data_IF_316396517043
#
_entry.id   IF_316396517043
#
_cell.length_a   1.000
_cell.length_b   1.000
_cell.length_c   1.000
_cell.angle_alpha   90.00
_cell.angle_beta   90.00
_cell.angle_gamma   90.00
#
_symmetry.space_group_name_H-M   'P 1'
#
loop_
_entity.id
_entity.type
_entity.pdbx_description
1 polymer ?
#
# COMPACT_ATOMS: atom_id res chain seq x y z
N UNK A 1 -52.39 -17.52 -8.33
CA UNK A 1 -50.99 -18.08 -8.39
C UNK A 1 -50.47 -16.72 -7.77
N UNK A 2 -49.22 -17.62 -6.45
CA UNK A 2 -48.33 -16.37 -6.44
C UNK A 2 -47.33 -15.84 -7.72
N UNK A 3 -46.66 -15.11 -7.38
CA UNK A 3 -46.36 -13.90 -8.86
C UNK A 3 -44.73 -14.67 -8.06
N UNK A 4 -43.77 -15.40 -9.12
CA UNK A 4 -42.64 -15.55 -8.70
C UNK A 4 -41.65 -14.28 -9.57
N UNK A 5 -42.01 -13.20 -9.34
CA UNK A 5 -41.19 -12.50 -9.71
C UNK A 5 -40.22 -11.12 -8.33
N UNK A 6 -39.25 -11.53 -7.74
CA UNK A 6 -38.98 -10.67 -6.62
C UNK A 6 -38.51 -9.35 -7.13
N UNK A 7 -38.58 -8.75 -8.39
CA UNK A 7 -37.81 -7.34 -8.44
C UNK A 7 -39.02 -6.69 -9.14
N UNK A 8 -40.30 -6.87 -9.00
CA UNK A 8 -41.25 -5.69 -9.09
C UNK A 8 -41.46 -5.18 -8.35
N UNK A 9 -40.83 -3.73 -8.03
CA UNK A 9 -41.02 -2.82 -6.93
C UNK A 9 -42.19 -2.68 -6.73
N UNK A 10 -43.06 -2.70 -5.50
CA UNK A 10 -43.93 -2.53 -5.10
C UNK A 10 -44.71 -0.82 -5.45
N UNK A 11 -46.73 -0.93 -5.96
CA UNK A 11 -46.32 0.28 -6.78
C UNK A 11 -47.03 1.35 -5.43
N UNK A 12 -47.02 0.86 -4.13
CA UNK A 12 -47.11 1.66 -3.02
C UNK A 12 -46.54 2.57 -2.62
N UNK A 13 -45.48 2.61 -2.82
CA UNK A 13 -43.82 4.01 -2.30
C UNK A 13 -44.09 4.71 -3.87
N UNK A 14 -44.79 5.71 -4.14
CA UNK A 14 -44.60 7.07 -4.58
C UNK A 14 -45.83 7.58 -4.37
N UNK A 15 -45.09 8.61 -3.17
CA UNK A 15 -45.96 9.69 -2.86
C UNK A 15 -44.84 10.64 -2.04
N UNK A 16 -43.73 11.14 -2.09
CA UNK A 16 -42.88 12.15 -1.65
C UNK A 16 -42.42 13.19 -3.02
N UNK A 17 -43.04 14.44 -3.49
CA UNK A 17 -42.32 14.65 -4.74
C UNK A 17 -41.78 16.33 -4.00
N UNK A 18 -40.38 16.07 -3.99
CA UNK A 18 -39.40 16.64 -3.83
C UNK A 18 -37.83 16.52 -4.28
N UNK A 19 -37.49 16.31 -5.34
CA UNK A 19 -36.56 16.93 -6.13
C UNK A 19 -34.90 16.58 -5.82
N UNK A 20 -35.17 15.59 -7.36
CA UNK A 20 -33.93 15.28 -8.22
C UNK A 20 -33.00 16.51 -8.37
N UNK A 21 -32.16 16.51 -7.30
CA UNK A 21 -31.36 17.37 -7.49
C UNK A 21 -29.65 16.71 -7.02
N UNK A 22 -29.81 15.96 -5.72
CA UNK A 22 -28.46 15.80 -5.04
C UNK A 22 -28.25 14.24 -5.69
N UNK A 23 -28.73 13.34 -6.78
CA UNK A 23 -28.24 12.32 -7.04
C UNK A 23 -26.66 12.25 -8.00
N UNK A 24 -27.07 13.49 -9.04
CA UNK A 24 -26.43 13.65 -9.87
C UNK A 24 -24.58 14.53 -8.99
N UNK A 25 -24.88 14.85 -8.02
CA UNK A 25 -24.10 16.23 -7.78
C UNK A 25 -23.23 14.40 -6.36
N UNK A 26 -23.75 13.45 -6.21
CA UNK A 26 -23.41 12.89 -5.20
C UNK A 26 -22.79 11.58 -6.64
N UNK A 27 -23.26 11.24 -7.43
CA UNK A 27 -22.18 10.78 -8.60
C UNK A 27 -21.11 11.12 -9.11
N UNK A 28 -21.30 12.97 -9.35
CA UNK A 28 -20.19 13.36 -9.57
C UNK A 28 -18.87 13.23 -8.70
N UNK A 29 -19.11 13.42 -7.49
CA UNK A 29 -18.48 14.00 -6.26
C UNK A 29 -17.65 11.95 -6.22
N UNK A 30 -18.91 10.93 -6.30
CA UNK A 30 -18.03 9.90 -5.94
C UNK A 30 -17.40 9.20 -7.38
N UNK A 31 -17.45 9.56 -8.55
CA UNK A 31 -16.61 9.74 -9.74
C UNK A 31 -15.58 10.44 -9.59
N UNK A 32 -15.65 11.53 -8.65
CA UNK A 32 -14.66 13.05 -8.33
C UNK A 32 -13.68 11.97 -7.54
N UNK A 33 -14.23 11.28 -6.40
CA UNK A 33 -13.76 10.59 -5.48
C UNK A 33 -12.79 9.27 -5.99
N UNK A 34 -13.73 8.86 -6.68
CA UNK A 34 -12.77 7.52 -7.59
C UNK A 34 -11.70 8.08 -8.30
N UNK A 35 -11.77 8.95 -8.92
CA UNK A 35 -10.47 9.96 -9.84
C UNK A 35 -9.37 10.37 -8.82
N UNK A 36 -10.25 11.01 -7.95
CA UNK A 36 -8.98 12.06 -6.74
C UNK A 36 -8.42 10.80 -6.37
N UNK A 37 -9.17 9.65 -5.93
CA UNK A 37 -8.04 8.63 -5.37
C UNK A 37 -7.42 7.36 -6.63
N UNK A 38 -7.53 7.47 -7.49
CA UNK A 38 -7.24 6.97 -9.07
C UNK A 38 -5.83 7.12 -9.11
N UNK A 39 -5.95 8.96 -8.93
CA UNK A 39 -5.01 10.18 -9.70
C UNK A 39 -4.07 10.68 -8.57
N UNK A 40 -4.85 10.94 -7.60
CA UNK A 40 -3.91 11.61 -6.38
C UNK A 40 -4.30 10.54 -5.02
N UNK A 41 -4.79 9.86 -5.07
CA UNK A 41 -5.22 8.31 -4.32
C UNK A 41 -3.68 8.01 -4.06
N UNK A 42 -2.74 8.25 -3.21
CA UNK A 42 -1.87 7.73 -2.65
C UNK A 42 -2.44 6.72 -1.80
N UNK A 43 -2.90 6.08 -1.66
CA UNK A 43 -3.84 5.04 -0.93
C UNK A 43 -3.04 4.97 0.32
N UNK A 44 -3.76 5.94 1.65
CA UNK A 44 -3.17 6.35 2.60
C UNK A 44 -3.00 4.93 3.66
N UNK A 45 -2.71 3.82 3.84
CA UNK A 45 -2.05 2.71 4.61
C UNK A 45 -0.85 3.76 5.38
N UNK A 46 -0.81 4.90 5.49
CA UNK A 46 0.19 5.94 6.27
C UNK A 46 0.57 4.99 7.11
N UNK A 47 0.22 3.97 7.87
CA UNK A 47 0.78 3.24 8.96
C UNK A 47 2.17 2.05 8.18
N UNK A 48 1.46 1.33 7.09
CA UNK A 48 2.01 0.50 6.85
C UNK A 48 3.44 0.46 6.26
N UNK A 49 2.99 1.61 5.39
CA UNK A 49 4.04 2.43 4.40
C UNK A 49 5.33 3.12 5.10
N UNK A 50 4.95 3.75 6.19
CA UNK A 50 6.05 4.49 6.88
C UNK A 50 7.11 3.64 7.50
N UNK A 51 6.21 2.44 8.33
CA UNK A 51 7.24 1.05 8.66
C UNK A 51 8.36 0.75 7.54
N UNK A 52 6.98 0.33 6.91
CA UNK A 52 8.12 0.04 5.19
C UNK A 52 9.23 0.92 4.56
N UNK A 53 9.28 1.97 4.25
CA UNK A 53 10.02 2.93 3.95
C UNK A 53 11.35 3.35 5.34
N UNK A 54 10.88 3.18 6.72
CA UNK A 54 12.17 2.63 7.37
C UNK A 54 12.83 1.79 6.92
N UNK A 55 12.54 0.48 7.47
CA UNK A 55 12.91 -0.50 7.44
C UNK A 55 13.71 -0.29 5.95
N UNK A 56 13.36 -0.44 4.90
CA UNK A 56 13.95 -0.02 3.52
C UNK A 56 15.19 0.69 3.94
N UNK A 57 14.62 1.98 4.92
CA UNK A 57 15.84 2.98 4.91
C UNK A 57 16.94 2.34 5.14
N UNK A 58 16.83 1.48 6.67
CA UNK A 58 17.93 1.54 7.28
C UNK A 58 18.37 -0.06 6.96
N UNK A 59 18.10 -0.79 6.20
CA UNK A 59 18.54 -1.77 5.19
C UNK A 59 19.33 -1.33 4.33
N UNK A 60 19.20 -0.34 3.81
CA UNK A 60 19.85 0.19 2.41
C UNK A 60 20.92 0.94 3.39
N UNK A 61 20.85 2.08 4.35
CA UNK A 61 21.59 2.48 5.08
C UNK A 61 23.37 1.28 5.29
N UNK A 62 22.36 0.37 6.11
CA UNK A 62 23.47 -0.86 7.03
C UNK A 62 24.09 -1.47 5.40
N UNK A 63 23.63 -1.74 4.86
CA UNK A 63 24.29 -2.73 3.85
C UNK A 63 25.15 -1.60 2.76
N UNK A 64 25.15 -0.60 3.08
CA UNK A 64 25.83 0.11 2.12
C UNK A 64 27.35 0.77 2.90
N UNK A 65 26.78 0.77 3.95
CA UNK A 65 28.23 1.17 5.01
C UNK A 65 29.10 -0.04 4.66
N UNK A 66 28.26 -1.21 4.98
CA UNK A 66 29.03 -2.33 5.12
C UNK A 66 29.71 -2.78 3.49
N UNK A 67 29.32 -2.81 2.17
CA UNK A 67 29.52 -2.58 1.48
C UNK A 67 30.71 -1.36 0.40
N UNK A 68 30.55 -0.14 1.30
CA UNK A 68 31.89 0.65 1.19
C UNK A 68 32.93 0.34 1.96
N UNK A 69 33.02 -0.22 3.18
CA UNK A 69 33.61 -0.62 4.30
C UNK A 69 34.60 -1.87 3.53
N UNK A 70 33.67 -2.79 2.68
CA UNK A 70 33.92 -3.83 2.08
C UNK A 70 35.06 -3.82 1.40
N UNK A 71 34.62 -2.56 0.23
CA UNK A 71 35.30 -2.49 -0.98
C UNK A 71 36.49 -1.53 -0.69
N UNK A 72 36.53 -0.35 0.70
CA UNK A 72 37.68 0.02 1.14
C UNK A 72 38.57 -1.35 1.48
N UNK A 73 38.41 -2.20 2.06
CA UNK A 73 39.80 -3.43 2.97
C UNK A 73 39.73 -4.01 1.60
N UNK A 74 39.24 -4.34 0.91
CA UNK A 74 39.20 -5.51 0.08
C UNK A 74 40.09 -5.28 -1.02
N UNK A 75 41.31 -5.04 -1.42
CA UNK A 75 41.94 -4.16 -2.54
C UNK A 75 41.67 -4.83 -3.82
N UNK A 76 41.64 -6.32 -3.69
CA UNK A 76 41.49 -6.96 -4.88
C UNK A 76 40.31 -6.51 -6.19
N UNK A 77 39.08 -6.19 -5.49
CA UNK A 77 38.49 -6.03 -5.96
C UNK A 77 38.32 -4.72 -7.20
N UNK A 78 39.69 -3.61 -6.52
CA UNK A 78 40.10 -2.89 -7.48
C UNK A 78 38.27 -1.94 -7.54
N UNK A 79 37.20 -1.55 -6.93
CA UNK A 79 36.73 -1.00 -6.69
C UNK A 79 36.36 -0.04 -6.00
N UNK A 80 35.69 1.06 -6.67
CA UNK A 80 36.21 2.41 -5.29
C UNK A 80 34.52 2.15 -4.38
N UNK A 81 35.16 2.92 -3.13
CA UNK A 81 34.07 2.84 -2.23
C UNK A 81 33.37 3.35 -2.70
N UNK A 82 32.77 3.76 -3.23
CA UNK A 82 31.48 4.23 -3.45
C UNK A 82 30.59 2.90 -4.39
N UNK A 83 31.09 2.52 -5.15
CA UNK A 83 30.76 1.12 -5.75
C UNK A 83 30.44 0.15 -5.31
N UNK A 84 31.19 0.00 -3.75
CA UNK A 84 31.01 -0.66 -2.87
C UNK A 84 29.46 -0.60 -2.09
N UNK A 85 29.66 1.08 -2.19
CA UNK A 85 28.16 1.45 -1.55
C UNK A 85 26.59 1.27 -2.52
N UNK A 86 26.79 1.65 -3.22
CA UNK A 86 25.75 1.17 -4.48
C UNK A 86 25.59 -0.28 -4.01
N UNK A 87 26.38 -1.06 -4.29
CA UNK A 87 26.38 -2.53 -4.64
C UNK A 87 25.53 -2.94 -3.00
N UNK A 88 25.78 -2.82 -1.81
CA UNK A 88 25.45 -3.03 -0.70
C UNK A 88 24.11 -2.35 -0.48
N UNK A 89 23.81 -0.47 -0.95
CA UNK A 89 22.74 0.09 -1.16
C UNK A 89 21.65 -1.32 -1.75
N UNK A 90 21.92 -1.56 -3.25
CA UNK A 90 21.13 -2.10 -3.86
C UNK A 90 20.69 -3.58 -2.92
N UNK A 91 21.67 -4.19 -2.32
CA UNK A 91 21.55 -5.33 -1.56
C UNK A 91 20.55 -5.08 -0.64
N UNK A 92 21.03 -3.92 0.11
CA UNK A 92 20.14 -3.52 1.24
C UNK A 92 18.59 -3.03 0.68
N UNK A 93 18.26 -2.63 -0.50
CA UNK A 93 17.25 -2.23 -0.69
C UNK A 93 16.33 -2.98 -0.85
N UNK A 94 17.09 -4.59 -1.86
CA UNK A 94 16.18 -5.65 -1.97
C UNK A 94 15.41 -6.55 -0.52
N UNK A 95 16.77 -6.79 0.12
CA UNK A 95 16.37 -7.11 1.62
C UNK A 95 15.30 -6.69 2.36
N UNK A 96 15.37 -4.97 2.20
CA UNK A 96 14.63 -3.97 2.80
C UNK A 96 12.94 -4.67 2.54
N UNK A 97 12.84 -4.41 0.88
CA UNK A 97 11.65 -4.25 0.38
C UNK A 97 11.31 -5.72 0.59
N UNK A 98 11.70 -6.97 0.82
CA UNK A 98 11.33 -8.17 0.12
C UNK A 98 10.92 -8.76 2.49
N UNK A 99 11.98 -8.39 3.21
CA UNK A 99 12.30 -8.20 4.27
C UNK A 99 11.00 -7.84 5.02
N UNK A 100 10.54 -6.67 4.78
CA UNK A 100 10.03 -5.60 5.28
C UNK A 100 8.30 -6.18 5.01
N UNK A 101 7.93 -6.31 3.79
CA UNK A 101 6.98 -6.60 3.21
C UNK A 101 6.69 -8.23 3.40
N UNK A 102 7.63 -9.75 3.88
CA UNK A 102 7.19 -10.18 4.01
C UNK A 102 6.54 -10.48 5.48
N UNK A 103 7.56 -9.76 6.59
CA UNK A 103 7.19 -9.55 8.11
C UNK A 103 5.95 -9.00 8.08
N UNK A 104 5.24 -7.60 7.14
CA UNK A 104 3.79 -7.38 7.30
C UNK A 104 2.56 -8.19 6.85
N UNK A 105 3.23 -9.23 6.16
CA UNK A 105 2.26 -10.60 5.57
C UNK A 105 2.19 -10.93 7.05
N UNK A 106 2.96 -11.93 7.32
CA UNK A 106 2.80 -12.59 8.43
C UNK A 106 2.43 -11.99 9.60
N UNK A 107 2.64 -11.22 10.12
CA UNK A 107 2.57 -10.12 10.94
C UNK A 107 0.60 -9.94 10.83
N UNK A 108 0.10 -9.58 9.76
CA UNK A 108 -0.93 -9.47 9.20
C UNK A 108 -2.13 -11.13 9.56
N UNK A 109 -1.53 -11.93 8.97
CA UNK A 109 -2.06 -13.29 9.14
C UNK A 109 -2.00 -14.13 10.69
N UNK A 110 -1.03 -13.65 11.30
CA UNK A 110 -1.10 -13.76 13.10
C UNK A 110 -2.36 -12.92 13.46
N UNK A 111 -2.33 -11.91 13.26
CA UNK A 111 -3.11 -11.20 13.79
C UNK A 111 -4.76 -11.29 12.75
N UNK A 112 -5.00 -11.77 12.00
CA UNK A 112 -6.12 -12.63 11.50
C UNK A 112 -6.47 -14.04 11.97
N UNK A 113 -5.62 -14.81 12.47
CA UNK A 113 -6.00 -15.87 13.12
C UNK A 113 -6.36 -15.52 14.44
N UNK A 114 -5.68 -14.52 15.06
CA UNK A 114 -5.62 -14.23 16.75
C UNK A 114 -7.18 -13.85 16.92
N UNK A 115 -8.32 -13.59 15.96
CA UNK A 115 -9.32 -12.77 15.84
C UNK A 115 -9.42 -12.02 16.33
N UNK A 116 -8.23 -10.93 16.85
CA UNK A 116 -8.61 -9.44 17.42
C UNK A 116 -8.52 -8.34 16.08
N UNK A 117 -10.16 -8.00 15.93
CA UNK A 117 -10.09 -7.34 14.94
C UNK A 117 -10.02 -6.06 15.71
N UNK A 118 -9.02 -5.12 15.86
CA UNK A 118 -8.87 -3.59 15.75
C UNK A 118 -8.34 -2.97 14.34
#
# INVERSE_FOLDING_TARGET
MPNDNPYKPDPSIDAHPEKKRSEDLSAGQASYNIVSDTVFGLNTRKGDNKFQAKCIFVSVLLLATVGAVLAALIRDWNLPWYGGALIGAFAGLIIGVFGSGIYLMVYRALQHLKGDHK
#
